data_IF_126716150390
#
_entry.id   IF_126716150390
#
_cell.length_a   1.000
_cell.length_b   1.000
_cell.length_c   1.000
_cell.angle_alpha   90.00
_cell.angle_beta   90.00
_cell.angle_gamma   90.00
#
_symmetry.space_group_name_H-M   'P 1'
#
loop_
_entity.id
_entity.type
_entity.pdbx_description
1 polymer ?
#
# COMPACT_ATOMS: atom_id res chain seq x y z
N UNK A 1 -35.06 20.59 -46.70
CA UNK A 1 -36.20 20.10 -47.57
C UNK A 1 -35.39 18.25 -48.64
N UNK A 2 -35.33 17.40 -47.93
CA UNK A 2 -36.98 16.76 -47.80
C UNK A 2 -36.47 15.42 -48.08
N UNK A 3 -36.75 14.35 -47.28
CA UNK A 3 -37.66 13.59 -46.43
C UNK A 3 -37.81 12.21 -47.11
N UNK A 4 -38.10 11.60 -46.40
CA UNK A 4 -38.44 10.06 -46.99
C UNK A 4 -37.81 8.88 -47.67
N UNK A 5 -38.02 7.39 -47.08
CA UNK A 5 -39.06 6.37 -46.37
C UNK A 5 -38.19 5.11 -46.07
N UNK A 6 -38.77 4.72 -45.65
CA UNK A 6 -38.07 3.00 -44.96
C UNK A 6 -38.76 2.25 -45.96
N UNK A 7 -38.36 1.02 -46.12
CA UNK A 7 -39.53 -0.37 -46.16
C UNK A 7 -38.65 -1.49 -45.47
N UNK A 8 -39.60 -2.00 -44.22
CA UNK A 8 -39.54 -3.46 -44.28
C UNK A 8 -40.29 -4.06 -45.04
N UNK A 9 -39.92 -5.20 -45.44
CA UNK A 9 -40.97 -6.54 -45.40
C UNK A 9 -40.45 -7.99 -44.98
N UNK A 10 -41.80 -8.44 -44.52
CA UNK A 10 -41.83 -9.38 -43.72
C UNK A 10 -42.71 -10.44 -44.52
N UNK A 11 -42.39 -11.61 -44.53
CA UNK A 11 -43.26 -12.46 -45.01
C UNK A 11 -42.03 -14.11 -45.05
N UNK A 12 -42.53 -14.89 -43.79
CA UNK A 12 -43.83 -16.04 -43.86
C UNK A 12 -43.94 -16.68 -44.99
N UNK A 13 -43.86 -18.10 -45.00
CA UNK A 13 -44.36 -19.06 -44.05
C UNK A 13 -44.06 -20.89 -44.69
N UNK A 14 -43.72 -21.36 -44.07
CA UNK A 14 -44.20 -23.17 -44.30
C UNK A 14 -44.22 -24.03 -45.34
N UNK A 15 -43.63 -24.97 -45.29
CA UNK A 15 -43.96 -26.18 -45.08
C UNK A 15 -43.30 -27.43 -44.95
N UNK A 16 -43.87 -28.04 -43.56
CA UNK A 16 -43.53 -29.36 -43.31
C UNK A 16 -42.88 -30.68 -44.36
N UNK A 17 -42.08 -31.08 -43.26
CA UNK A 17 -42.40 -32.48 -43.43
C UNK A 17 -42.19 -33.40 -41.81
N UNK A 18 -43.43 -34.04 -41.32
CA UNK A 18 -43.64 -35.03 -40.17
C UNK A 18 -42.87 -35.91 -40.41
N UNK A 19 -42.12 -37.27 -39.61
CA UNK A 19 -42.44 -38.23 -39.29
C UNK A 19 -41.48 -38.81 -37.98
N UNK A 20 -42.59 -38.73 -37.38
CA UNK A 20 -42.65 -40.56 -35.77
C UNK A 20 -41.47 -40.38 -34.82
N UNK A 21 -42.27 -40.62 -33.67
CA UNK A 21 -41.68 -41.08 -32.29
C UNK A 21 -40.56 -41.91 -32.33
N UNK A 22 -39.49 -42.18 -31.38
CA UNK A 22 -39.35 -43.24 -30.73
C UNK A 22 -38.96 -42.56 -28.74
N UNK A 23 -39.69 -42.76 -28.24
CA UNK A 23 -40.02 -42.40 -26.59
C UNK A 23 -38.76 -43.50 -26.00
N UNK A 24 -38.15 -42.28 -25.51
CA UNK A 24 -37.00 -42.65 -24.20
C UNK A 24 -37.19 -42.00 -23.16
N UNK A 25 -37.71 -41.88 -21.99
CA UNK A 25 -37.93 -41.11 -20.87
C UNK A 25 -36.17 -41.18 -20.23
N UNK A 26 -35.85 -40.32 -20.43
CA UNK A 26 -34.78 -39.96 -19.40
C UNK A 26 -35.20 -38.91 -18.16
N UNK A 27 -35.48 -39.57 -16.88
CA UNK A 27 -35.23 -38.81 -15.68
C UNK A 27 -34.35 -37.97 -15.85
N UNK A 28 -34.98 -36.43 -15.31
CA UNK A 28 -34.05 -35.47 -15.34
C UNK A 28 -33.21 -35.74 -13.90
N UNK A 29 -31.83 -36.08 -13.83
CA UNK A 29 -31.21 -35.68 -12.82
C UNK A 29 -31.38 -34.21 -12.43
N UNK A 30 -31.67 -33.74 -11.29
CA UNK A 30 -31.79 -32.43 -10.98
C UNK A 30 -30.60 -32.64 -9.85
N UNK A 31 -29.18 -32.64 -10.64
CA UNK A 31 -28.31 -32.15 -9.32
C UNK A 31 -28.34 -30.74 -9.44
N UNK A 32 -29.40 -30.18 -8.35
CA UNK A 32 -29.18 -29.10 -7.66
C UNK A 32 -27.66 -28.60 -6.70
N UNK A 33 -26.90 -29.35 -6.90
CA UNK A 33 -25.66 -28.51 -6.17
C UNK A 33 -25.42 -27.34 -6.74
N UNK A 34 -26.31 -26.58 -5.49
CA UNK A 34 -26.25 -25.16 -4.90
C UNK A 34 -24.64 -25.49 -4.38
N UNK A 35 -23.61 -24.60 -4.70
CA UNK A 35 -22.50 -24.43 -4.55
C UNK A 35 -22.83 -23.23 -3.70
N UNK A 36 -22.97 -23.34 -2.52
CA UNK A 36 -23.12 -22.52 -1.21
C UNK A 36 -21.98 -22.13 -1.20
N UNK A 37 -22.11 -20.54 -1.75
CA UNK A 37 -21.11 -19.90 -1.56
C UNK A 37 -20.96 -19.47 -0.44
N UNK A 38 -19.97 -20.54 0.87
CA UNK A 38 -19.54 -19.76 2.21
C UNK A 38 -18.95 -18.77 1.71
N UNK A 39 -19.72 -17.22 2.43
CA UNK A 39 -18.70 -16.04 2.63
C UNK A 39 -17.48 -17.13 3.61
N UNK A 40 -16.71 -16.69 2.68
CA UNK A 40 -14.68 -16.49 3.41
C UNK A 40 -15.05 -15.61 4.57
N UNK A 41 -14.92 -16.43 5.64
CA UNK A 41 -14.57 -16.36 7.34
C UNK A 41 -13.91 -15.02 6.84
N UNK A 42 -14.21 -13.92 7.31
CA UNK A 42 -14.00 -12.55 7.55
C UNK A 42 -12.09 -12.41 8.13
N UNK A 43 -11.08 -12.78 7.21
CA UNK A 43 -9.99 -13.07 7.44
C UNK A 43 -9.30 -11.55 7.79
N UNK A 44 -8.84 -11.60 8.96
CA UNK A 44 -8.32 -10.95 10.27
C UNK A 44 -7.25 -10.73 9.86
N UNK A 45 -6.85 -9.67 9.07
CA UNK A 45 -5.51 -9.49 8.25
C UNK A 45 -4.46 -9.43 9.21
N UNK A 46 -3.57 -10.95 9.38
CA UNK A 46 -2.69 -10.67 10.05
C UNK A 46 -1.30 -9.95 9.68
N UNK A 47 -0.30 -10.44 10.71
CA UNK A 47 0.80 -9.78 9.92
C UNK A 47 1.54 -9.93 8.95
N UNK A 48 1.80 -9.02 7.59
CA UNK A 48 1.63 -9.71 6.33
C UNK A 48 3.03 -10.41 5.81
N UNK A 49 4.11 -11.43 6.97
CA UNK A 49 5.40 -11.66 6.57
C UNK A 49 5.00 -12.92 7.77
N UNK A 50 4.08 -12.86 9.12
CA UNK A 50 4.48 -13.44 10.38
C UNK A 50 2.77 -14.16 11.02
N UNK A 51 2.71 -15.31 10.90
CA UNK A 51 1.47 -15.86 11.60
C UNK A 51 1.03 -14.52 13.02
N UNK A 52 1.15 -13.86 13.67
CA UNK A 52 0.98 -13.10 14.74
C UNK A 52 -1.00 -12.08 14.20
N UNK A 53 -1.14 -11.90 14.94
CA UNK A 53 -2.78 -10.97 14.93
C UNK A 53 -2.85 -9.91 15.29
N UNK A 54 -1.49 -9.42 16.02
CA UNK A 54 -2.15 -8.38 16.61
C UNK A 54 -2.18 -6.97 16.38
N UNK A 55 -2.91 -6.59 17.22
CA UNK A 55 -3.69 -4.70 16.71
C UNK A 55 -3.50 -3.83 17.10
N UNK A 56 -2.32 -3.55 17.71
CA UNK A 56 -1.83 -2.17 18.57
C UNK A 56 -1.50 -1.30 17.32
N UNK A 57 -2.07 0.05 17.54
CA UNK A 57 -1.98 0.96 16.84
C UNK A 57 -2.30 1.67 17.29
N UNK A 58 -1.62 3.49 17.18
CA UNK A 58 -2.32 4.88 18.15
C UNK A 58 -3.89 4.91 17.42
N UNK A 59 -5.03 5.07 18.11
CA UNK A 59 -5.94 6.12 18.16
C UNK A 59 -5.77 7.30 17.76
N UNK A 60 -6.21 7.93 17.21
CA UNK A 60 -6.26 9.20 17.13
C UNK A 60 -7.79 9.90 17.33
N UNK A 61 -7.77 11.31 17.98
CA UNK A 61 -8.83 11.66 18.34
C UNK A 61 -9.58 11.94 17.64
N UNK A 62 -11.08 12.19 17.89
CA UNK A 62 -12.22 12.40 16.73
C UNK A 62 -11.99 13.83 16.25
N UNK A 63 -11.79 14.78 17.32
CA UNK A 63 -11.67 16.30 17.20
C UNK A 63 -10.12 16.49 16.48
N UNK A 64 -10.43 16.96 15.39
CA UNK A 64 -9.51 17.75 14.21
C UNK A 64 -8.25 18.63 14.35
N UNK A 65 -9.38 20.03 15.00
CA UNK A 65 -9.14 20.86 15.48
C UNK A 65 -7.44 21.01 16.60
N UNK A 66 -6.74 21.68 16.45
CA UNK A 66 -5.84 22.11 17.36
C UNK A 66 -6.73 22.79 18.75
N UNK A 67 -5.60 21.84 20.05
CA UNK A 67 -6.43 22.10 21.35
C UNK A 67 -6.00 23.93 21.63
N UNK A 68 -7.60 24.37 22.00
CA UNK A 68 -6.86 25.67 22.60
C UNK A 68 -5.79 26.32 23.69
N UNK A 69 -5.36 25.60 24.13
CA UNK A 69 -3.80 25.40 25.16
C UNK A 69 -2.91 25.68 24.48
N UNK A 70 -2.52 25.47 22.88
CA UNK A 70 -1.25 25.23 21.83
C UNK A 70 -1.76 26.62 21.65
N UNK A 71 -0.67 27.41 21.20
CA UNK A 71 -0.34 28.56 21.34
C UNK A 71 0.34 28.88 19.65
N UNK A 72 1.10 27.95 19.58
CA UNK A 72 2.14 27.95 18.38
C UNK A 72 1.52 27.90 17.21
N UNK A 73 1.72 29.07 16.64
CA UNK A 73 1.75 28.92 15.49
C UNK A 73 2.20 28.22 14.15
N UNK A 74 1.19 28.02 13.43
CA UNK A 74 1.63 27.18 11.78
C UNK A 74 3.29 27.73 11.25
N UNK A 75 3.62 29.06 11.29
CA UNK A 75 4.54 29.30 10.89
C UNK A 75 5.72 29.06 11.51
N UNK A 76 5.54 28.75 13.00
CA UNK A 76 6.99 28.48 13.94
C UNK A 76 7.05 26.30 13.87
N UNK A 77 5.77 25.90 13.12
CA UNK A 77 5.75 24.94 13.30
C UNK A 77 6.48 24.42 11.98
N UNK A 78 6.42 24.92 11.16
CA UNK A 78 7.04 24.70 9.32
C UNK A 78 8.87 25.06 9.58
N UNK A 79 8.70 26.18 10.37
CA UNK A 79 10.19 26.27 11.07
C UNK A 79 11.37 25.01 11.93
N UNK A 80 10.47 24.49 12.74
CA UNK A 80 11.05 23.69 13.71
C UNK A 80 11.26 22.18 13.10
N UNK A 81 9.85 22.48 11.92
CA UNK A 81 10.15 20.84 11.08
C UNK A 81 11.68 20.98 10.08
N UNK A 82 11.41 22.19 9.66
CA UNK A 82 12.81 22.60 8.65
C UNK A 82 14.04 22.44 9.32
N UNK A 83 14.27 23.00 11.03
CA UNK A 83 15.47 22.87 11.59
C UNK A 83 15.87 21.69 11.95
N UNK A 84 14.56 20.61 12.48
CA UNK A 84 14.69 19.39 12.63
C UNK A 84 15.48 18.24 11.30
N UNK A 85 14.30 18.74 10.37
CA UNK A 85 15.12 18.45 8.69
C UNK A 85 16.49 18.56 8.42
N UNK A 86 17.04 19.89 8.83
CA UNK A 86 18.39 19.96 8.52
C UNK A 86 19.39 19.57 9.35
N UNK A 87 19.09 18.93 10.21
CA UNK A 87 19.65 18.02 11.00
C UNK A 87 19.88 16.37 10.74
N UNK A 88 19.03 16.31 9.95
CA UNK A 88 18.67 14.66 9.35
C UNK A 88 17.99 13.99 10.00
N UNK A 89 17.14 14.68 10.35
CA UNK A 89 16.30 13.61 11.23
C UNK A 89 14.86 13.51 10.46
N UNK A 90 14.81 12.06 10.13
CA UNK A 90 13.32 11.05 9.84
C UNK A 90 12.09 12.12 9.82
N UNK A 91 11.35 12.22 8.72
CA UNK A 91 9.47 12.79 9.67
C UNK A 91 9.00 12.01 10.24
N UNK A 92 9.48 10.67 10.31
CA UNK A 92 8.90 9.82 11.60
C UNK A 92 9.11 10.37 12.43
N UNK A 93 10.76 10.56 12.85
CA UNK A 93 10.88 11.15 14.48
C UNK A 93 10.50 12.43 14.91
N UNK A 94 10.93 13.35 13.56
CA UNK A 94 10.37 14.89 13.72
C UNK A 94 9.16 14.74 14.23
N UNK A 95 8.16 14.15 13.73
CA UNK A 95 6.58 13.93 14.31
C UNK A 95 6.61 13.12 16.20
N UNK A 96 7.87 12.78 16.48
CA UNK A 96 7.71 12.42 17.88
C UNK A 96 8.20 13.45 18.50
N UNK A 97 9.46 14.37 18.15
CA UNK A 97 9.41 15.38 18.98
C UNK A 97 8.87 16.27 19.31
N UNK A 98 8.52 16.48 18.10
CA UNK A 98 7.34 17.60 17.95
C UNK A 98 5.99 17.21 18.97
N UNK A 99 5.66 16.14 18.90
CA UNK A 99 4.73 15.39 20.35
C UNK A 99 4.98 15.72 21.95
N UNK A 100 6.62 14.98 22.08
CA UNK A 100 7.01 14.68 22.96
C UNK A 100 7.54 16.20 23.53
N UNK A 101 8.25 16.72 22.75
CA UNK A 101 9.10 17.92 23.39
C UNK A 101 8.27 19.56 23.47
N UNK A 102 7.31 19.55 21.70
CA UNK A 102 6.70 20.84 22.22
C UNK A 102 5.26 20.35 22.05
N UNK A 103 4.87 19.25 22.25
CA UNK A 103 3.17 19.30 22.69
C UNK A 103 2.14 19.70 21.38
N UNK A 104 2.71 19.38 20.50
CA UNK A 104 1.94 19.20 19.30
C UNK A 104 1.50 17.83 18.97
N UNK A 105 0.09 17.34 19.10
CA UNK A 105 -0.17 16.02 19.00
C UNK A 105 -0.03 15.62 17.67
N UNK A 106 -0.68 16.62 16.61
CA UNK A 106 -0.73 16.28 15.32
C UNK A 106 -0.41 17.47 14.60
N UNK A 107 0.56 17.36 13.59
CA UNK A 107 0.95 18.02 12.59
C UNK A 107 0.24 19.07 11.53
N UNK A 108 -0.70 17.97 11.39
CA UNK A 108 -1.94 17.91 10.35
C UNK A 108 -3.11 18.98 10.73
N UNK A 109 -3.41 18.85 12.21
CA UNK A 109 -4.02 20.06 12.42
C UNK A 109 -3.90 21.12 13.20
N UNK A 110 -2.56 21.50 12.92
CA UNK A 110 -2.34 23.18 13.10
C UNK A 110 -2.34 23.56 11.81
N UNK A 111 -0.53 22.97 10.81
CA UNK A 111 -0.57 23.52 9.40
C UNK A 111 -1.64 23.14 8.44
N UNK A 112 -2.66 21.96 8.66
CA UNK A 112 -3.55 21.31 7.53
C UNK A 112 -2.38 20.45 6.62
N UNK A 113 -1.65 20.91 6.37
CA UNK A 113 -0.32 19.99 6.11
C UNK A 113 0.55 18.66 6.64
N UNK A 114 0.68 17.77 6.12
CA UNK A 114 1.42 16.36 6.42
C UNK A 114 2.94 16.21 6.43
N UNK A 115 3.95 16.50 7.43
CA UNK A 115 5.20 16.30 7.49
C UNK A 115 5.75 16.44 6.16
N UNK A 116 5.90 15.06 5.28
CA UNK A 116 6.69 14.83 4.21
C UNK A 116 6.00 15.73 3.06
N UNK A 117 4.80 16.87 2.85
CA UNK A 117 4.41 17.77 2.10
C UNK A 117 5.01 18.88 2.42
N UNK A 118 5.44 19.16 3.71
CA UNK A 118 5.97 20.58 3.85
C UNK A 118 7.67 20.44 3.87
N UNK A 119 8.04 19.36 4.02
CA UNK A 119 9.35 19.15 3.57
C UNK A 119 9.70 19.29 2.41
N UNK A 120 8.73 19.00 1.33
CA UNK A 120 8.52 18.58 -0.55
C UNK A 120 8.22 20.34 -0.54
N UNK A 121 7.40 21.20 0.04
CA UNK A 121 7.56 22.55 -0.34
C UNK A 121 9.22 23.27 -0.43
N UNK A 122 9.51 22.51 0.67
CA UNK A 122 10.90 23.58 0.90
C UNK A 122 12.27 22.76 0.18
N UNK A 123 12.13 21.55 -0.68
CA UNK A 123 13.04 21.02 -1.09
C UNK A 123 13.30 20.38 -0.07
N UNK A 124 13.52 19.64 0.91
CA UNK A 124 14.58 18.86 2.27
C UNK A 124 13.75 17.67 2.10
N UNK A 125 13.17 17.46 1.13
CA UNK A 125 12.65 15.98 0.83
C UNK A 125 13.57 14.94 0.83
N UNK A 126 13.64 14.00 1.61
CA UNK A 126 14.72 12.67 1.04
C UNK A 126 14.04 11.76 -0.39
N UNK A 127 15.21 11.80 -1.10
CA UNK A 127 15.13 11.56 -2.28
C UNK A 127 14.29 9.53 -2.22
N UNK A 128 14.76 8.85 -1.39
CA UNK A 128 15.03 7.57 -1.25
C UNK A 128 13.21 7.59 -0.09
N UNK A 129 12.34 7.18 -0.12
CA UNK A 129 11.11 7.01 0.94
C UNK A 129 11.69 6.52 2.33
N UNK A 130 11.37 6.95 3.08
CA UNK A 130 11.91 6.53 4.61
C UNK A 130 11.65 4.92 4.68
N UNK A 131 10.52 4.90 4.83
CA UNK A 131 10.46 3.14 4.58
C UNK A 131 11.02 2.18 3.90
N UNK A 132 11.39 2.34 2.54
CA UNK A 132 12.53 1.90 2.02
C UNK A 132 13.86 1.93 2.50
N UNK A 133 14.18 3.10 2.81
CA UNK A 133 15.65 3.56 3.37
C UNK A 133 15.69 2.58 4.86
N UNK A 134 14.48 2.56 5.45
CA UNK A 134 15.00 1.63 6.54
C UNK A 134 15.13 -0.25 6.71
N UNK A 135 13.72 -0.39 4.86
CA UNK A 135 14.07 -1.66 4.64
C UNK A 135 15.62 -2.23 4.30
N UNK A 136 16.13 -1.31 3.39
CA UNK A 136 17.64 -1.57 2.89
C UNK A 136 18.42 -1.78 4.26
N UNK A 137 18.53 -0.53 5.20
CA UNK A 137 19.17 -0.75 5.92
C UNK A 137 19.10 -2.17 7.07
N UNK A 138 18.22 -2.90 7.33
CA UNK A 138 17.42 -4.22 7.83
C UNK A 138 18.77 -4.82 7.37
N UNK A 139 18.32 -5.17 5.62
CA UNK A 139 18.42 -6.19 4.66
C UNK A 139 20.37 -6.18 4.85
N UNK A 140 20.60 -5.23 4.81
CA UNK A 140 22.71 -4.73 4.54
C UNK A 140 22.94 -5.46 6.12
N UNK A 141 22.37 -5.10 6.97
CA UNK A 141 22.30 -5.31 8.66
C UNK A 141 22.66 -6.96 8.99
N UNK A 142 21.54 -7.63 7.84
CA UNK A 142 21.39 -9.01 8.34
C UNK A 142 22.19 -9.82 7.17
N UNK A 143 22.78 -8.63 6.02
CA UNK A 143 23.70 -9.76 5.74
C UNK A 143 25.02 -9.32 5.78
N UNK A 144 25.37 -8.78 6.14
CA UNK A 144 26.94 -8.52 6.85
C UNK A 144 26.68 -9.33 8.30
N UNK A 145 25.59 -9.64 9.04
CA UNK A 145 25.93 -10.94 9.76
C UNK A 145 25.88 -12.38 8.91
N UNK A 146 25.12 -12.43 7.90
CA UNK A 146 25.39 -13.97 7.60
C UNK A 146 26.69 -13.98 6.89
N UNK A 147 27.56 -13.20 6.38
CA UNK A 147 28.76 -13.54 6.02
C UNK A 147 29.80 -13.77 6.81
N UNK A 148 29.76 -13.72 8.23
CA UNK A 148 30.51 -14.43 9.54
C UNK A 148 29.57 -15.49 10.04
N UNK A 149 28.41 -15.53 9.69
CA UNK A 149 27.12 -16.28 9.81
C UNK A 149 26.61 -17.78 9.20
N UNK A 150 27.66 -18.00 8.63
CA UNK A 150 27.08 -18.67 7.05
C UNK A 150 25.68 -19.77 7.24
N UNK A 151 26.02 -20.27 8.47
CA UNK A 151 25.15 -21.53 8.78
C UNK A 151 23.62 -21.37 9.26
N UNK A 152 23.56 -19.82 9.56
CA UNK A 152 22.48 -19.54 9.98
C UNK A 152 21.46 -19.14 9.00
N UNK A 153 20.42 -20.06 9.40
CA UNK A 153 19.68 -20.37 8.50
C UNK A 153 17.98 -19.68 8.73
N UNK A 154 18.04 -19.37 9.86
CA UNK A 154 16.60 -18.33 10.06
C UNK A 154 17.23 -17.01 9.97
N UNK A 155 18.43 -16.30 9.99
CA UNK A 155 18.28 -14.86 9.27
C UNK A 155 18.22 -14.74 7.65
N UNK A 156 18.88 -16.37 7.32
CA UNK A 156 18.79 -16.07 5.64
C UNK A 156 17.18 -16.23 5.17
N UNK A 157 16.31 -17.09 5.75
CA UNK A 157 14.94 -16.96 5.63
C UNK A 157 14.15 -15.50 5.92
N UNK A 158 14.23 -14.87 7.00
CA UNK A 158 14.24 -13.45 7.05
C UNK A 158 14.82 -12.51 6.75
N UNK A 159 15.73 -12.99 6.00
CA UNK A 159 16.22 -11.46 4.57
C UNK A 159 15.48 -12.10 3.49
N UNK A 160 15.55 -12.91 2.89
CA UNK A 160 14.22 -13.42 1.79
C UNK A 160 13.27 -12.56 2.44
N UNK A 161 12.29 -12.64 3.46
CA UNK A 161 11.29 -11.74 3.94
C UNK A 161 11.32 -10.33 3.86
N UNK A 162 12.43 -9.29 4.44
CA UNK A 162 13.09 -8.27 4.00
C UNK A 162 12.91 -7.79 2.74
N UNK A 163 13.87 -8.97 1.89
CA UNK A 163 14.07 -8.29 0.33
C UNK A 163 12.42 -8.21 -0.33
N UNK A 164 11.76 -9.59 0.07
CA UNK A 164 10.50 -9.52 -0.27
C UNK A 164 9.68 -8.12 -0.17
N UNK A 165 9.64 -7.66 0.86
CA UNK A 165 9.09 -6.13 1.05
C UNK A 165 9.49 -5.33 0.27
N UNK A 166 10.59 -4.93 0.21
CA UNK A 166 11.90 -4.07 -0.95
C UNK A 166 11.16 -4.18 -1.90
N UNK A 167 10.89 -4.90 -2.80
CA UNK A 167 10.51 -5.24 -4.02
C UNK A 167 9.57 -4.97 -4.34
N UNK A 168 8.00 -5.41 -3.08
CA UNK A 168 6.82 -4.57 -2.89
C UNK A 168 6.68 -3.35 -3.18
N UNK A 169 7.58 -3.02 -1.89
CA UNK A 169 7.54 -1.62 -1.84
C UNK A 169 8.35 -0.72 -3.28
N UNK A 170 8.99 -1.19 -4.00
CA UNK A 170 10.15 -0.69 -5.01
C UNK A 170 8.77 -0.30 -6.08
N UNK A 171 8.05 -1.61 -6.46
CA UNK A 171 6.90 -1.62 -7.61
C UNK A 171 6.00 -0.95 -6.89
N UNK A 172 5.53 -0.42 -6.08
CA UNK A 172 4.53 0.39 -5.44
C UNK A 172 4.71 2.04 -5.82
N UNK A 173 6.41 2.67 -5.44
CA UNK A 173 6.99 3.69 -5.20
C UNK A 173 6.86 3.68 -6.83
N UNK A 174 7.43 3.13 -7.74
CA UNK A 174 7.45 2.74 -9.30
C UNK A 174 6.00 3.47 -9.98
N UNK A 175 5.19 2.75 -9.45
CA UNK A 175 3.88 3.26 -9.98
C UNK A 175 3.43 4.71 -9.32
N UNK A 176 3.46 5.00 -8.41
CA UNK A 176 2.97 6.02 -7.95
C UNK A 176 3.92 7.28 -8.32
N UNK A 177 5.22 6.68 -9.20
CA UNK A 177 6.31 7.87 -9.63
C UNK A 177 7.05 8.94 -8.69
N UNK A 178 7.14 7.87 -7.75
CA UNK A 178 7.76 8.75 -6.56
C UNK A 178 9.61 8.01 -6.41
N UNK A 179 9.94 7.13 -7.38
CA UNK A 179 11.05 6.83 -7.47
C UNK A 179 11.13 6.46 -8.93
N UNK A 180 12.15 6.75 -10.15
CA UNK A 180 12.48 6.57 -11.26
C UNK A 180 12.17 5.02 -11.90
N UNK A 181 11.88 4.92 -12.45
CA UNK A 181 10.89 3.38 -13.50
C UNK A 181 12.34 2.15 -13.26
N UNK A 182 13.86 3.15 -13.49
CA UNK A 182 14.98 2.53 -13.87
C UNK A 182 15.27 1.46 -12.21
N UNK A 183 15.24 2.44 -11.35
CA UNK A 183 15.35 1.94 -9.62
C UNK A 183 15.32 0.65 -9.58
N UNK A 184 16.29 -0.26 -9.08
CA UNK A 184 16.15 -1.02 -8.54
C UNK A 184 17.31 -1.51 -7.29
N UNK A 185 16.75 -2.75 -6.84
CA UNK A 185 17.22 -2.76 -5.60
C UNK A 185 18.61 -4.17 -5.75
N UNK A 186 19.66 -3.31 -5.80
CA UNK A 186 20.41 -4.55 -5.85
C UNK A 186 21.25 -4.90 -4.59
N UNK A 187 21.93 -5.81 -4.13
CA UNK A 187 22.34 -6.09 -3.02
C UNK A 187 23.86 -5.28 -2.58
N UNK A 188 24.41 -5.62 -4.08
CA UNK A 188 26.00 -4.75 -3.36
C UNK A 188 26.09 -3.44 -3.47
N UNK A 189 25.32 -2.85 -4.25
CA UNK A 189 25.32 -1.25 -4.38
C UNK A 189 24.09 -0.99 -2.71
N UNK A 190 23.40 -1.90 -2.17
CA UNK A 190 22.33 -1.38 -0.97
C UNK A 190 23.24 -1.21 0.06
N UNK A 191 25.04 -1.02 0.46
CA UNK A 191 25.50 -0.61 1.21
C UNK A 191 25.77 1.09 1.14
N UNK A 192 25.89 1.47 0.23
CA UNK A 192 26.38 3.34 -0.27
C UNK A 192 25.31 3.65 -0.39
N UNK A 193 24.05 3.17 0.05
CA UNK A 193 22.69 3.88 -0.30
C UNK A 193 22.41 4.58 1.30
N UNK A 194 22.78 3.80 2.79
CA UNK A 194 22.76 3.45 3.23
C UNK A 194 23.70 4.18 4.33
N UNK A 195 24.92 4.16 3.82
CA UNK A 195 25.83 5.02 4.63
C UNK A 195 25.61 6.08 5.53
#
# INVERSE_FOLDING_TARGET
MTNSQRQCWLTNNKSQRQCKEVAAGKKPRKNHLQRKYTPSTAVVMGRLHSKGKGISASALPYKRSPPSWLKTTSQDVDESICKFAKKGLTPSQIGVILRDSHGIPQVKSVTGNKILRILKAHGLAPEIPEDLYHLIKKAVAIRKHLERNRKDKDSKFRLILVESRIHRLARYYKKTKKLPPVWKYESTTASTLVA
#
